data_IF_824396992938
#
_entry.id   IF_824396992938
#
_cell.length_a   1.000
_cell.length_b   1.000
_cell.length_c   1.000
_cell.angle_alpha   90.00
_cell.angle_beta   90.00
_cell.angle_gamma   90.00
#
_symmetry.space_group_name_H-M   'P 1'
#
loop_
_entity.id
_entity.type
_entity.pdbx_description
1 polymer ?
#
# COMPACT_ATOMS: atom_id res chain seq x y z
N UNK A 1 -7.95 -24.04 -23.03
CA UNK A 1 -8.29 -23.91 -21.54
C UNK A 1 -9.07 -22.57 -21.58
N UNK A 2 -10.12 -21.83 -20.86
CA UNK A 2 -11.09 -21.41 -20.84
C UNK A 2 -10.27 -19.94 -20.24
N UNK A 3 -10.63 -18.76 -20.71
CA UNK A 3 -9.85 -17.54 -20.06
C UNK A 3 -10.43 -17.26 -19.00
N UNK A 4 -11.32 -17.49 -18.16
CA UNK A 4 -11.90 -18.19 -17.02
C UNK A 4 -11.20 -18.96 -16.18
N UNK A 5 -10.45 -20.08 -16.65
CA UNK A 5 -10.12 -21.14 -15.99
C UNK A 5 -8.90 -20.61 -15.49
N UNK A 6 -8.28 -19.70 -16.26
CA UNK A 6 -6.38 -19.16 -16.24
C UNK A 6 -6.62 -18.46 -15.18
N UNK A 7 -7.65 -17.42 -14.95
CA UNK A 7 -7.84 -16.24 -14.03
C UNK A 7 -8.49 -16.98 -13.22
N UNK A 8 -8.48 -18.21 -12.72
CA UNK A 8 -9.19 -18.77 -11.38
C UNK A 8 -7.73 -19.62 -10.29
N UNK A 9 -6.89 -19.88 -11.93
CA UNK A 9 -5.55 -20.71 -11.32
C UNK A 9 -4.40 -19.23 -10.87
N UNK A 10 -4.62 -18.34 -11.82
CA UNK A 10 -3.63 -17.08 -11.31
C UNK A 10 -4.06 -16.36 -10.26
N UNK A 11 -5.33 -16.38 -9.67
CA UNK A 11 -5.70 -15.92 -8.39
C UNK A 11 -5.66 -17.01 -7.60
N UNK A 12 -5.63 -17.82 -7.51
CA UNK A 12 -5.26 -19.43 -6.81
C UNK A 12 -6.70 -19.48 -6.20
N UNK A 13 -7.98 -19.05 -6.84
CA UNK A 13 -9.16 -19.29 -6.55
C UNK A 13 -9.57 -20.86 -6.59
N UNK A 14 -9.65 -21.47 -5.11
CA UNK A 14 -10.21 -22.84 -5.69
C UNK A 14 -11.60 -22.79 -4.13
N UNK A 15 -12.55 -23.80 -4.33
CA UNK A 15 -13.54 -24.29 -3.49
C UNK A 15 -13.17 -23.96 -2.22
N UNK A 16 -13.97 -23.19 -1.93
CA UNK A 16 -15.86 -22.66 -1.98
C UNK A 16 -15.77 -21.89 -2.35
N UNK A 17 -14.82 -21.35 -3.18
CA UNK A 17 -14.91 -19.55 -3.48
C UNK A 17 -15.00 -19.77 -4.98
N UNK A 18 -15.65 -18.70 -5.33
CA UNK A 18 -15.52 -18.54 -7.27
C UNK A 18 -15.40 -16.85 -7.31
N UNK A 19 -15.54 -16.70 -8.69
CA UNK A 19 -15.50 -15.64 -9.17
C UNK A 19 -16.83 -15.63 -10.07
N UNK A 20 -17.23 -14.10 -9.07
CA UNK A 20 -19.27 -13.84 -9.56
C UNK A 20 -18.92 -13.01 -10.68
N UNK A 21 -18.12 -11.98 -10.64
CA UNK A 21 -17.98 -10.82 -11.34
C UNK A 21 -16.82 -10.55 -11.81
N UNK A 22 -16.12 -9.87 -13.16
CA UNK A 22 -15.02 -9.55 -13.68
C UNK A 22 -15.67 -7.61 -14.02
N UNK A 23 -14.86 -6.99 -13.59
CA UNK A 23 -14.96 -5.25 -14.57
C UNK A 23 -13.77 -4.88 -15.27
N UNK A 24 -13.80 -4.68 -16.50
CA UNK A 24 -12.46 -4.28 -16.69
C UNK A 24 -12.90 -3.01 -17.11
N UNK A 25 -11.71 -2.30 -16.62
CA UNK A 25 -11.78 -0.73 -16.88
C UNK A 25 -10.22 0.14 -17.84
N UNK A 26 -10.57 -0.04 -18.66
CA UNK A 26 -9.75 -0.16 -19.93
C UNK A 26 -8.78 1.20 -19.93
N UNK A 27 -9.63 2.38 -19.23
CA UNK A 27 -9.20 3.82 -19.45
C UNK A 27 -8.15 3.58 -17.97
N UNK A 28 -8.08 2.72 -16.71
CA UNK A 28 -7.54 3.19 -15.59
C UNK A 28 -6.37 1.92 -15.44
N UNK A 29 -6.22 1.10 -16.67
CA UNK A 29 -5.55 -0.27 -16.95
C UNK A 29 -6.03 -0.93 -15.39
N UNK A 30 -7.13 -1.39 -15.24
CA UNK A 30 -7.88 -1.99 -14.37
C UNK A 30 -8.10 -3.00 -14.29
N UNK A 31 -8.43 -4.52 -13.49
CA UNK A 31 -9.69 -5.59 -13.57
C UNK A 31 -9.96 -5.14 -12.23
N UNK A 32 -11.19 -5.25 -12.32
CA UNK A 32 -12.47 -5.52 -10.69
C UNK A 32 -12.41 -7.06 -10.52
N UNK A 33 -12.07 -7.81 -9.57
CA UNK A 33 -12.71 -9.43 -9.47
C UNK A 33 -13.51 -9.12 -8.68
N UNK A 34 -14.62 -9.62 -8.56
CA UNK A 34 -15.66 -9.86 -7.20
C UNK A 34 -15.67 -11.49 -6.84
N UNK A 35 -15.13 -12.03 -5.72
CA UNK A 35 -15.25 -13.26 -5.47
C UNK A 35 -16.58 -13.63 -4.40
N UNK A 36 -17.03 -14.73 -4.38
CA UNK A 36 -18.17 -15.22 -3.85
C UNK A 36 -18.01 -16.34 -3.09
N UNK A 37 -18.52 -16.64 -1.80
CA UNK A 37 -18.18 -18.03 -1.54
C UNK A 37 -19.63 -18.72 -1.93
N UNK A 38 -19.45 -20.44 -2.47
CA UNK A 38 -20.36 -20.86 -3.19
C UNK A 38 -21.18 -21.34 -1.83
N UNK A 39 -22.33 -21.15 -1.89
CA UNK A 39 -23.24 -21.44 -0.75
C UNK A 39 -24.34 -23.08 -1.33
N UNK A 40 -24.02 -23.32 -0.60
CA UNK A 40 -24.26 -24.96 -1.49
C UNK A 40 -26.24 -25.30 -1.03
N UNK A 41 -27.03 -23.91 -2.11
CA UNK A 41 -27.93 -24.81 -2.17
C UNK A 41 -28.59 -24.27 -3.68
N UNK A 42 -27.86 -25.44 -4.25
CA UNK A 42 -28.31 -25.71 -5.57
C UNK A 42 -30.09 -25.96 -5.79
N UNK A 43 -30.57 -24.95 -5.90
CA UNK A 43 -32.12 -25.52 -6.99
C UNK A 43 -31.87 -26.39 -8.07
N UNK A 44 -32.16 -27.69 -7.81
CA UNK A 44 -32.15 -28.96 -9.16
C UNK A 44 -32.46 -28.26 -10.34
N UNK A 45 -32.75 -27.55 -10.79
CA UNK A 45 -32.99 -26.99 -12.31
C UNK A 45 -31.32 -25.90 -12.81
N UNK A 46 -30.77 -25.09 -11.52
CA UNK A 46 -29.82 -24.26 -12.10
C UNK A 46 -28.51 -24.78 -10.96
N UNK A 47 -27.71 -24.92 -11.58
CA UNK A 47 -26.15 -25.19 -11.07
C UNK A 47 -25.73 -24.07 -9.74
N UNK A 48 -25.21 -24.51 -9.51
CA UNK A 48 -23.80 -24.26 -7.43
C UNK A 48 -23.75 -22.49 -8.23
N UNK A 49 -24.47 -21.93 -7.80
CA UNK A 49 -24.27 -19.89 -7.53
C UNK A 49 -23.96 -19.77 -6.59
N UNK A 50 -22.40 -19.23 -7.03
CA UNK A 50 -21.97 -18.04 -5.68
C UNK A 50 -22.67 -16.66 -6.21
N UNK A 51 -22.72 -16.55 -4.63
CA UNK A 51 -23.45 -14.70 -4.66
C UNK A 51 -22.40 -14.11 -4.14
N UNK A 52 -22.23 -12.71 -4.83
CA UNK A 52 -21.50 -11.58 -4.71
C UNK A 52 -21.77 -11.30 -3.04
N UNK A 53 -20.92 -11.27 -2.16
CA UNK A 53 -20.85 -10.30 -1.22
C UNK A 53 -21.88 -8.74 -1.44
N UNK A 54 -23.33 -9.20 -0.08
CA UNK A 54 -23.88 -7.51 -0.03
C UNK A 54 -22.87 -6.23 -0.13
N UNK A 55 -23.29 -5.08 -0.59
CA UNK A 55 -22.51 -4.26 -1.04
C UNK A 55 -22.22 -3.45 0.38
N UNK A 56 -22.93 -3.68 1.76
CA UNK A 56 -22.66 -3.60 2.99
C UNK A 56 -21.57 -3.98 3.92
N UNK A 57 -21.15 -5.52 3.37
CA UNK A 57 -19.93 -6.04 3.55
C UNK A 57 -19.00 -6.34 2.67
N UNK A 58 -18.75 -6.02 1.57
CA UNK A 58 -17.82 -5.64 0.48
C UNK A 58 -16.44 -4.75 1.00
N UNK A 59 -16.02 -5.59 0.85
CA UNK A 59 -14.35 -5.04 0.90
C UNK A 59 -13.57 -5.12 -0.58
N UNK A 60 -12.49 -3.79 -0.36
CA UNK A 60 -11.51 -3.80 -1.56
C UNK A 60 -10.36 -4.33 -0.92
N UNK A 61 -9.58 -5.07 -1.62
CA UNK A 61 -8.06 -5.24 -1.74
C UNK A 61 -7.51 -4.91 -2.99
N UNK A 62 -6.29 -4.46 -2.98
CA UNK A 62 -5.31 -4.13 -4.26
C UNK A 62 -4.38 -5.60 -4.39
N UNK A 63 -4.47 -6.24 -5.25
CA UNK A 63 -3.86 -6.78 -5.24
C UNK A 63 -2.70 -7.65 -6.23
N UNK A 64 -1.74 -7.94 -6.65
CA UNK A 64 -0.94 -8.85 -7.61
C UNK A 64 -1.28 -8.28 -8.83
N UNK A 65 -0.41 -7.28 -9.86
CA UNK A 65 -0.89 -7.04 -11.27
C UNK A 65 -1.17 -8.12 -12.03
N UNK A 66 -2.11 -7.99 -12.66
CA UNK A 66 -2.45 -9.12 -13.82
C UNK A 66 -1.53 -8.50 -15.24
N UNK A 67 -0.59 -8.85 -15.54
CA UNK A 67 0.07 -8.23 -16.90
C UNK A 67 0.81 -6.98 -16.22
N UNK A 68 0.44 -5.84 -16.92
CA UNK A 68 0.15 -4.28 -16.92
C UNK A 68 -0.94 -3.76 -16.42
N UNK A 69 -2.22 -4.84 -16.06
CA UNK A 69 -3.21 -3.80 -15.13
C UNK A 69 -3.35 -4.23 -14.07
N UNK A 70 -3.62 -3.34 -12.94
CA UNK A 70 -4.08 -3.79 -11.61
C UNK A 70 -4.95 -4.13 -11.32
N UNK A 71 -5.18 -4.97 -10.26
CA UNK A 71 -5.75 -5.87 -9.88
C UNK A 71 -6.63 -5.69 -8.46
N UNK A 72 -7.77 -5.30 -8.50
CA UNK A 72 -8.55 -4.87 -7.41
C UNK A 72 -9.35 -6.11 -6.61
N UNK A 73 -9.47 -6.99 -6.03
CA UNK A 73 -10.54 -8.05 -5.37
C UNK A 73 -11.33 -7.32 -4.06
N UNK A 74 -12.70 -7.88 -4.91
CA UNK A 74 -13.78 -6.94 -4.13
C UNK A 74 -14.18 -8.50 -3.53
N UNK A 75 -14.13 -8.84 -1.87
CA UNK A 75 -14.95 -9.71 -1.39
C UNK A 75 -15.67 -9.09 -0.18
N UNK A 76 -16.16 -10.46 0.46
CA UNK A 76 -16.51 -10.45 1.94
C UNK A 76 -15.38 -10.82 2.87
N UNK A 77 -14.97 -10.15 3.97
CA UNK A 77 -14.30 -10.64 4.79
C UNK A 77 -13.89 -12.25 5.06
N UNK A 78 -12.97 -12.96 4.65
CA UNK A 78 -12.96 -14.60 5.14
C UNK A 78 -12.23 -14.55 6.26
N UNK A 79 -13.56 -15.16 7.12
CA UNK A 79 -13.24 -15.71 8.36
C UNK A 79 -13.12 -17.12 8.19
N UNK A 80 -12.10 -17.92 7.64
CA UNK A 80 -11.46 -19.04 7.29
C UNK A 80 -9.80 -19.28 8.16
N UNK A 81 -9.79 -20.36 9.43
CA UNK A 81 -8.65 -20.29 9.35
C UNK A 81 -7.08 -20.40 8.99
N UNK A 82 -7.51 -20.86 7.48
CA UNK A 82 -6.07 -20.54 6.46
C UNK A 82 -6.98 -19.92 5.40
N UNK A 83 -6.81 -18.50 5.44
CA UNK A 83 -7.89 -17.54 4.80
C UNK A 83 -6.70 -17.08 3.35
N UNK A 84 -7.16 -17.33 2.24
CA UNK A 84 -6.57 -17.54 0.47
C UNK A 84 -6.12 -16.29 0.70
N UNK A 85 -4.62 -16.41 -0.88
CA UNK A 85 -4.12 -15.66 -1.03
C UNK A 85 -4.46 -14.18 -1.34
N UNK A 86 -5.55 -14.37 -2.09
CA UNK A 86 -6.36 -13.02 -2.64
C UNK A 86 -7.29 -12.68 -1.49
N UNK A 87 -7.59 -13.13 -0.68
CA UNK A 87 -8.06 -11.99 0.51
C UNK A 87 -7.28 -11.33 1.04
N UNK A 88 -7.96 -10.30 1.62
CA UNK A 88 -7.04 -9.34 2.68
C UNK A 88 -8.18 -9.39 4.03
N UNK A 89 -7.23 -8.50 4.99
CA UNK A 89 -7.50 -8.18 6.29
C UNK A 89 -8.91 -7.13 6.34
N UNK A 90 -9.39 -6.64 7.51
CA UNK A 90 -10.15 -5.46 7.78
C UNK A 90 -9.38 -4.29 7.58
N UNK A 91 -9.43 -3.37 7.42
CA UNK A 91 -8.63 -2.12 7.21
C UNK A 91 -7.13 -2.25 6.59
N UNK A 92 -6.77 -2.93 5.90
CA UNK A 92 -5.96 -3.70 4.67
C UNK A 92 -6.12 -3.16 3.61
N UNK A 93 -5.14 -2.10 2.67
CA UNK A 93 -5.09 -1.64 1.60
C UNK A 93 -5.15 -2.88 0.87
N UNK A 94 -4.54 -4.17 1.18
CA UNK A 94 -3.85 -5.03 0.50
C UNK A 94 -3.94 -6.60 0.64
N UNK A 95 -4.27 -7.50 -0.73
CA UNK A 95 -4.72 -8.92 -0.39
C UNK A 95 -3.49 -9.07 -0.03
N UNK A 96 -3.52 -10.51 1.03
CA UNK A 96 -2.64 -11.35 1.70
C UNK A 96 -0.89 -11.61 1.01
N UNK A 97 -1.23 -12.10 -0.64
CA UNK A 97 -0.68 -12.01 -1.36
C UNK A 97 0.38 -11.52 -1.74
N UNK A 98 -0.40 -10.02 -2.19
CA UNK A 98 0.19 -9.16 -2.20
C UNK A 98 1.31 -8.44 -0.92
N UNK A 99 0.49 -8.10 0.45
CA UNK A 99 1.21 -8.03 1.46
C UNK A 99 2.13 -8.88 1.77
N UNK A 100 2.41 -10.06 1.72
CA UNK A 100 3.34 -10.82 1.44
C UNK A 100 4.59 -10.42 1.33
N UNK A 101 4.18 -10.80 -0.13
CA UNK A 101 5.13 -10.18 -1.25
C UNK A 101 5.93 -8.47 -1.33
N UNK A 102 5.02 -7.46 -0.93
CA UNK A 102 5.80 -5.87 -0.32
C UNK A 102 6.54 -6.73 1.26
N UNK A 103 6.68 -7.63 2.25
CA UNK A 103 7.16 -7.46 3.31
C UNK A 103 8.13 -8.37 3.26
N UNK A 104 7.86 -9.30 1.68
CA UNK A 104 9.25 -9.36 1.36
C UNK A 104 10.10 -8.99 0.81
N UNK A 105 10.17 -7.97 -0.30
CA UNK A 105 11.05 -6.90 -0.73
C UNK A 105 11.40 -6.11 0.60
N UNK A 106 10.60 -5.68 1.73
CA UNK A 106 10.69 -4.61 2.46
C UNK A 106 12.08 -5.39 3.49
N UNK A 107 11.94 -6.99 3.71
CA UNK A 107 13.04 -7.27 4.26
C UNK A 107 14.17 -7.57 3.78
N UNK A 108 14.25 -7.25 2.21
CA UNK A 108 15.16 -7.58 1.04
C UNK A 108 15.98 -6.03 1.21
N UNK A 109 15.16 -5.18 2.34
CA UNK A 109 16.34 -3.51 1.90
C UNK A 109 15.59 -3.09 1.16
N UNK A 110 14.57 -3.16 0.11
CA UNK A 110 14.25 -2.86 -0.74
C UNK A 110 13.57 -1.57 -0.85
N UNK A 111 13.80 0.01 -0.82
CA UNK A 111 13.42 0.92 -0.75
C UNK A 111 11.62 1.19 -1.01
N UNK A 112 10.75 1.78 -0.40
CA UNK A 112 9.45 2.10 -0.52
C UNK A 112 9.25 2.40 -1.63
N UNK A 113 10.02 3.08 -2.20
CA UNK A 113 10.12 3.99 -3.56
C UNK A 113 10.22 3.02 -4.55
N UNK A 114 11.28 2.21 -4.78
CA UNK A 114 10.86 1.34 -5.67
C UNK A 114 9.91 0.06 -5.51
N UNK A 115 9.28 -0.77 -4.51
CA UNK A 115 8.37 -1.11 -4.47
C UNK A 115 6.96 -0.48 -5.01
N UNK A 116 6.62 1.06 -4.78
CA UNK A 116 5.78 1.85 -5.69
C UNK A 116 5.98 1.67 -6.61
N UNK A 117 7.18 2.04 -7.57
CA UNK A 117 7.36 1.99 -8.86
C UNK A 117 7.29 0.19 -9.82
N UNK A 118 8.08 -0.83 -8.81
CA UNK A 118 7.84 -1.90 -9.52
C UNK A 118 5.90 -2.59 -9.48
N UNK A 119 5.50 -2.13 -8.07
CA UNK A 119 4.31 -2.76 -8.04
C UNK A 119 2.67 -1.97 -8.36
N UNK A 120 3.41 -0.54 -8.87
CA UNK A 120 2.22 0.41 -9.27
C UNK A 120 1.28 0.63 -8.11
N UNK A 121 1.99 1.17 -6.93
CA UNK A 121 1.13 1.48 -5.35
C UNK A 121 1.34 2.48 -5.31
N UNK A 122 0.55 3.39 -4.84
CA UNK A 122 0.36 4.59 -4.10
C UNK A 122 1.30 4.08 -2.97
N UNK A 123 1.96 5.20 -2.79
CA UNK A 123 2.30 5.70 -1.53
C UNK A 123 1.27 5.78 -0.39
N UNK A 124 0.49 6.19 -0.01
CA UNK A 124 -0.54 5.99 1.02
C UNK A 124 -0.54 4.68 1.19
N UNK A 125 -1.45 3.95 0.45
CA UNK A 125 -1.25 3.01 0.76
C UNK A 125 -0.14 1.64 1.09
N UNK A 126 0.78 1.82 0.77
CA UNK A 126 2.24 1.30 1.27
C UNK A 126 2.39 1.98 2.34
N UNK A 127 2.27 2.97 2.53
CA UNK A 127 2.38 3.65 4.03
C UNK A 127 1.63 3.13 5.07
N UNK A 128 0.47 3.05 5.44
CA UNK A 128 -0.86 2.16 5.55
C UNK A 128 -0.24 0.55 6.09
N UNK A 129 0.39 -0.07 5.26
CA UNK A 129 0.71 -1.47 5.51
C UNK A 129 1.86 -0.97 6.22
N UNK A 130 3.09 -0.81 6.31
CA UNK A 130 3.99 -0.71 6.66
C UNK A 130 3.89 -0.47 8.23
N UNK A 131 2.70 0.90 8.27
CA UNK A 131 2.81 1.19 9.36
C UNK A 131 1.82 0.47 10.65
N UNK A 132 1.36 -0.34 9.92
CA UNK A 132 0.33 -1.48 10.52
C UNK A 132 1.37 -2.62 10.91
N UNK A 133 2.25 -2.95 10.05
CA UNK A 133 3.19 -4.11 9.95
C UNK A 133 4.14 -3.72 11.21
N UNK A 134 4.32 -2.54 11.26
CA UNK A 134 5.62 -1.74 12.45
C UNK A 134 5.14 -1.78 13.47
N UNK A 135 3.58 -1.95 13.68
CA UNK A 135 2.80 -1.53 14.90
C UNK A 135 2.80 -3.10 15.23
N UNK A 136 3.08 -4.28 14.55
CA UNK A 136 2.44 -5.94 14.57
C UNK A 136 1.09 -6.14 14.67
N UNK A 137 0.32 -5.03 14.17
CA UNK A 137 -0.82 -5.26 14.03
C UNK A 137 -1.06 -6.40 12.52
N UNK A 138 -0.19 -6.02 11.51
CA UNK A 138 -0.10 -6.95 10.08
C UNK A 138 -0.30 -8.20 10.32
N UNK A 139 -0.90 -8.82 9.81
CA UNK A 139 -1.16 -10.32 10.44
C UNK A 139 -0.52 -11.06 9.03
N UNK A 140 0.67 -11.05 8.95
CA UNK A 140 1.82 -12.00 8.25
C UNK A 140 1.75 -13.38 8.77
N UNK A 141 1.38 -14.09 8.79
CA UNK A 141 1.01 -15.39 9.65
C UNK A 141 1.54 -15.86 7.92
N UNK A 142 2.51 -16.11 7.42
CA UNK A 142 3.13 -16.83 6.48
C UNK A 142 4.18 -17.25 7.00
N UNK A 143 4.90 -18.45 6.72
CA UNK A 143 6.37 -18.16 6.85
C UNK A 143 7.55 -18.11 6.76
N UNK A 144 8.30 -17.68 7.44
CA UNK A 144 9.94 -16.43 6.40
C UNK A 144 10.71 -16.95 5.72
N UNK A 145 11.19 -16.50 4.29
CA UNK A 145 12.21 -17.13 3.92
C UNK A 145 13.11 -15.85 3.66
N UNK A 146 14.59 -16.77 4.72
CA UNK A 146 15.60 -16.26 4.94
C UNK A 146 16.24 -14.62 4.29
N UNK A 147 17.31 -14.35 5.74
CA UNK A 147 17.59 -12.95 5.70
C UNK A 147 19.05 -12.81 4.17
N UNK A 148 19.43 -11.96 4.18
CA UNK A 148 20.38 -11.34 3.54
C UNK A 148 20.89 -10.04 3.86
N UNK A 149 22.25 -9.64 4.60
CA UNK A 149 23.14 -8.41 4.43
C UNK A 149 23.11 -7.60 3.56
N UNK A 150 22.80 -5.97 3.98
CA UNK A 150 23.36 -4.65 3.75
C UNK A 150 24.40 -4.66 3.10
N UNK A 151 24.02 -3.48 2.48
CA UNK A 151 25.19 -2.32 1.99
C UNK A 151 24.60 -1.48 1.06
N UNK A 152 24.81 -0.29 1.94
CA UNK A 152 23.87 0.89 0.76
C UNK A 152 24.42 2.68 1.75
N UNK A 153 25.58 3.12 1.31
CA UNK A 153 25.82 4.21 2.56
C UNK A 153 25.27 5.30 2.52
N UNK A 154 25.39 6.05 4.02
CA UNK A 154 24.69 7.02 4.89
C UNK A 154 24.13 8.13 4.35
N UNK A 155 22.70 8.30 3.78
CA UNK A 155 22.25 9.44 3.09
C UNK A 155 21.90 10.62 4.00
N UNK A 156 22.00 12.02 3.67
CA UNK A 156 22.29 13.02 4.52
C UNK A 156 20.59 13.49 5.24
N UNK A 157 20.14 12.48 4.54
CA UNK A 157 18.43 13.42 4.65
C UNK A 157 18.00 12.31 5.80
N UNK A 158 17.61 12.54 6.78
CA UNK A 158 17.04 12.31 7.82
C UNK A 158 16.04 11.17 7.42
N UNK A 159 15.59 9.97 8.09
CA UNK A 159 14.74 8.92 8.20
C UNK A 159 13.47 9.75 7.68
N UNK A 160 12.05 8.81 6.90
CA UNK A 160 10.93 9.72 6.71
C UNK A 160 10.13 9.48 8.22
N UNK A 161 10.60 9.31 9.28
CA UNK A 161 9.74 9.25 10.48
C UNK A 161 10.32 9.68 11.44
N UNK A 162 11.50 10.83 11.29
CA UNK A 162 12.20 11.22 11.95
C UNK A 162 11.19 12.61 12.26
N UNK A 163 11.08 12.77 13.50
CA UNK A 163 10.38 13.79 14.44
C UNK A 163 10.68 15.50 13.57
N UNK A 164 12.26 15.46 12.98
CA UNK A 164 11.80 17.00 12.41
C UNK A 164 11.18 17.75 11.15
N UNK A 165 10.95 16.59 10.47
CA UNK A 165 9.61 16.53 9.82
C UNK A 165 8.47 17.00 10.16
N UNK A 166 7.83 16.40 10.89
CA UNK A 166 6.48 17.27 11.87
C UNK A 166 7.39 18.87 12.28
N UNK A 167 7.86 18.81 13.18
CA UNK A 167 8.68 19.98 13.28
C UNK A 167 9.05 21.15 12.54
N UNK A 168 9.17 20.58 11.29
CA UNK A 168 9.44 21.45 9.96
C UNK A 168 7.75 22.30 9.68
N UNK A 169 6.72 21.27 9.71
CA UNK A 169 5.83 21.31 9.44
C UNK A 169 4.32 22.31 10.28
N UNK A 170 5.10 22.12 11.55
CA UNK A 170 3.99 22.95 12.58
C UNK A 170 4.76 24.29 12.95
N UNK A 171 6.17 24.29 12.63
CA UNK A 171 6.63 25.56 12.79
C UNK A 171 7.82 25.64 13.55
N UNK A 172 7.57 24.79 14.30
CA UNK A 172 8.98 24.65 15.59
C UNK A 172 9.78 24.42 15.44
N UNK A 173 10.35 24.11 14.24
CA UNK A 173 12.02 24.40 13.80
C UNK A 173 11.68 25.21 12.11
N UNK A 174 12.62 26.02 12.51
CA UNK A 174 12.65 27.03 11.54
C UNK A 174 13.88 26.96 10.92
N UNK A 175 13.99 26.66 9.64
CA UNK A 175 15.32 26.52 8.47
C UNK A 175 15.87 28.10 7.67
N UNK A 176 17.06 28.20 7.83
CA UNK A 176 17.28 28.76 6.45
C UNK A 176 16.91 28.37 5.00
N UNK A 177 16.05 29.02 4.05
CA UNK A 177 15.81 28.41 3.54
C UNK A 177 16.43 29.04 1.67
N UNK A 178 16.96 28.57 0.84
CA UNK A 178 18.35 29.12 -0.34
C UNK A 178 17.13 28.68 -1.40
N UNK A 179 16.89 27.19 -1.44
CA UNK A 179 15.50 26.96 -2.57
C UNK A 179 14.33 27.50 -2.61
N UNK A 180 14.20 28.27 -3.02
CA UNK A 180 12.32 29.09 -3.62
C UNK A 180 11.74 28.11 -3.76
N UNK A 181 11.87 26.52 -4.45
CA UNK A 181 10.91 26.06 -4.69
C UNK A 181 10.60 25.29 -3.42
N UNK A 182 11.60 24.98 -2.15
CA UNK A 182 11.34 24.54 -1.12
C UNK A 182 10.55 25.46 -0.27
N UNK A 183 10.94 27.09 -0.10
CA UNK A 183 9.94 27.52 0.53
C UNK A 183 8.70 27.59 0.18
N UNK A 184 8.30 27.36 -1.06
CA UNK A 184 7.15 27.37 -1.62
C UNK A 184 6.21 26.14 -1.06
N UNK A 185 6.53 24.88 -1.44
CA UNK A 185 6.07 23.49 -0.94
C UNK A 185 6.13 23.92 0.83
N UNK A 186 7.01 24.46 1.86
CA UNK A 186 6.63 24.12 3.02
C UNK A 186 5.76 25.43 3.55
N UNK A 187 5.89 26.41 2.83
CA UNK A 187 4.55 27.32 2.98
C UNK A 187 3.50 26.50 2.84
N UNK A 188 3.13 25.87 1.77
CA UNK A 188 1.85 25.29 0.93
C UNK A 188 1.49 23.87 2.28
N UNK A 189 2.97 23.27 2.43
CA UNK A 189 2.40 22.18 3.55
C UNK A 189 2.13 22.75 4.88
N UNK A 190 2.97 23.94 5.31
CA UNK A 190 2.07 24.23 6.75
C UNK A 190 0.83 25.09 6.53
N UNK A 191 0.33 25.64 5.57
CA UNK A 191 -0.85 25.96 5.91
C UNK A 191 -2.01 24.70 5.75
N UNK A 192 -1.93 23.58 4.95
CA UNK A 192 -2.43 22.46 4.75
C UNK A 192 -2.78 21.98 6.26
N UNK A 193 -1.58 21.55 6.95
CA UNK A 193 -1.05 21.02 8.26
C UNK A 193 -2.00 22.04 9.22
N UNK A 194 -2.59 23.18 9.03
CA UNK A 194 -3.48 23.40 10.02
C UNK A 194 -4.69 23.45 9.81
N UNK A 195 -5.02 23.17 8.90
CA UNK A 195 -6.12 22.61 7.68
C UNK A 195 -6.74 21.11 9.06
N UNK A 196 -5.98 20.52 8.31
CA UNK A 196 -5.95 19.21 8.60
C UNK A 196 -5.57 18.77 10.03
N UNK A 197 -7.09 18.26 10.37
CA UNK A 197 -6.72 17.70 12.07
C UNK A 197 -6.51 16.31 11.74
N UNK A 198 -6.68 15.56 11.15
CA UNK A 198 -6.02 14.00 10.77
C UNK A 198 -4.95 13.32 11.14
N UNK A 199 -4.79 13.15 11.74
CA UNK A 199 -2.89 12.99 11.86
C UNK A 199 -2.09 11.49 11.19
N UNK A 200 -3.10 10.77 10.34
CA UNK A 200 -2.78 10.36 9.23
C UNK A 200 -2.41 11.22 8.08
N UNK A 201 -3.45 11.82 7.73
CA UNK A 201 -3.19 12.95 6.71
C UNK A 201 -1.83 14.12 6.94
N UNK A 202 -1.59 14.36 8.59
CA UNK A 202 -0.29 15.24 8.65
C UNK A 202 0.85 14.52 8.25
N UNK A 203 1.18 13.35 8.68
CA UNK A 203 2.00 12.19 8.37
C UNK A 203 2.34 11.92 6.91
N UNK A 204 1.46 12.16 6.05
CA UNK A 204 1.54 12.03 4.63
C UNK A 204 2.13 13.55 4.11
N UNK A 205 2.21 14.71 5.10
CA UNK A 205 2.43 16.20 4.37
C UNK A 205 4.37 15.53 4.76
N UNK A 206 4.67 15.16 6.07
CA UNK A 206 5.74 14.99 6.57
C UNK A 206 6.54 13.81 5.31
N UNK A 207 6.02 13.18 4.86
CA UNK A 207 6.52 12.47 3.74
C UNK A 207 6.87 12.75 2.38
N UNK A 208 5.72 13.88 2.03
CA UNK A 208 5.82 14.77 0.98
C UNK A 208 7.12 15.64 0.99
N UNK A 209 7.63 16.71 2.13
CA UNK A 209 8.10 16.94 2.39
C UNK A 209 9.46 16.49 2.17
N UNK A 210 10.02 15.02 3.30
CA UNK A 210 11.22 14.28 3.34
C UNK A 210 11.36 13.71 1.70
N UNK A 211 10.52 13.25 0.90
CA UNK A 211 10.69 13.21 -0.85
C UNK A 211 11.49 14.06 -1.34
N UNK A 212 10.78 15.49 -1.52
CA UNK A 212 11.35 16.22 -1.91
C UNK A 212 12.66 16.84 -1.64
N UNK A 213 13.47 16.61 -0.33
CA UNK A 213 14.86 16.08 0.23
C UNK A 213 15.57 15.31 -0.19
N UNK A 214 15.24 14.06 -0.70
CA UNK A 214 15.64 13.41 -0.93
C UNK A 214 16.09 13.29 -2.25
N UNK A 215 14.49 14.07 -3.27
CA UNK A 215 14.99 13.72 -4.58
C UNK A 215 15.61 15.43 -5.25
N UNK A 216 15.85 16.17 -4.08
CA UNK A 216 17.25 17.49 -4.30
C UNK A 216 18.29 17.22 -3.17
N UNK A 217 18.20 16.20 -2.66
CA UNK A 217 19.76 16.14 -1.68
C UNK A 217 20.45 17.03 -2.25
N UNK A 218 21.07 16.73 -3.02
CA UNK A 218 22.57 17.57 -3.75
C UNK A 218 22.38 19.07 -3.77
N UNK A 219 21.04 19.57 -4.05
CA UNK A 219 21.44 21.01 -3.98
C UNK A 219 20.79 21.28 -2.72
N UNK A 220 20.26 20.68 -2.00
CA UNK A 220 19.67 21.11 -0.33
C UNK A 220 20.86 20.45 0.69
N UNK A 221 22.15 20.43 0.46
CA UNK A 221 23.12 20.63 1.12
C UNK A 221 23.07 21.55 2.65
N UNK A 222 22.85 22.86 2.17
CA UNK A 222 22.96 23.84 3.19
C UNK A 222 21.69 23.66 4.10
N UNK A 223 20.36 23.27 3.85
CA UNK A 223 19.40 22.85 4.64
C UNK A 223 19.71 21.77 5.45
N UNK A 224 20.08 20.70 4.84
CA UNK A 224 20.46 19.18 5.38
C UNK A 224 21.09 19.55 6.39
N UNK A 225 22.10 20.07 6.33
CA UNK A 225 23.11 20.78 7.24
C UNK A 225 22.66 20.79 8.83
N UNK A 226 21.57 22.20 8.15
CA UNK A 226 20.70 22.50 10.00
C UNK A 226 19.89 21.62 10.39
N UNK A 227 19.24 20.11 9.50
CA UNK A 227 18.30 19.42 10.04
C UNK A 227 19.11 18.61 10.98
N UNK A 228 20.53 18.32 10.49
CA UNK A 228 21.75 17.35 11.28
C UNK A 228 21.92 17.65 12.59
N UNK A 229 21.80 19.36 13.03
CA UNK A 229 21.97 20.34 14.16
C UNK A 229 20.56 20.19 14.87
N UNK A 230 19.43 19.53 14.73
CA UNK A 230 18.51 19.81 15.24
C UNK A 230 17.09 19.09 15.68
#
# INVERSE_FOLDING_TARGET
MKAEDLLHKMLEIQSPWQIVRIREDLGKHQIDVWIGRQTGKSSWFFGHRAAAAPEDREHVWRHVNLGDQRCLIHAALVDDPAPPGWSGELGMPFSRALARLIAAMMREGIKLQSICGLLDLTVSDLWKFKHTLDNGKAGLSGAPLLATDEAGGPSAVPEPDHPVWERLLDGSLNIDIRLLSLKFLLSKLREQMRLISDSEVRVLKAYELQRYFVRYERALGHELAQLADA
#
